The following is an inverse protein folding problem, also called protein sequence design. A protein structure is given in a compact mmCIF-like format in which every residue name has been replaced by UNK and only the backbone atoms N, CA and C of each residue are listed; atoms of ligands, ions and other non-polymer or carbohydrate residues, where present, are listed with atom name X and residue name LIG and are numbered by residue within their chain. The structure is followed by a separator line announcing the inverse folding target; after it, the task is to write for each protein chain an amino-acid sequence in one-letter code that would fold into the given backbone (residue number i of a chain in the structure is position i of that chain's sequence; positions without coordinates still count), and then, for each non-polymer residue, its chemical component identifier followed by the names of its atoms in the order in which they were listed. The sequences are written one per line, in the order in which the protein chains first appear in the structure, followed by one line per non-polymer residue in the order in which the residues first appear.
data_IF_339747259790
#
_entry.id   IF_339747259790
#
_cell.length_a   1.000
_cell.length_b   1.000
_cell.length_c   1.000
_cell.angle_alpha   90.00
_cell.angle_beta   90.00
_cell.angle_gamma   90.00
#
_symmetry.space_group_name_H-M   'P 1'
#
loop_
_entity.id
_entity.type
_entity.pdbx_description
1 polymer ?
#
# COMPACT_ATOMS: atom_id res chain seq x y z
N UNK A 1 12.70 21.56 18.17
CA UNK A 1 11.31 21.58 17.94
C UNK A 1 10.64 22.32 16.85
N UNK A 2 10.94 23.55 16.93
CA UNK A 2 10.54 24.76 15.64
C UNK A 2 10.77 23.99 14.27
N UNK A 3 11.53 23.87 14.13
CA UNK A 3 12.42 23.45 12.30
C UNK A 3 11.63 22.53 12.05
N UNK A 4 11.55 21.36 12.34
CA UNK A 4 11.19 19.84 11.63
C UNK A 4 9.44 20.61 11.65
N UNK A 5 9.09 21.21 12.70
CA UNK A 5 7.35 21.76 12.58
C UNK A 5 7.23 22.26 11.20
N UNK A 6 8.61 23.80 10.69
CA UNK A 6 8.28 24.38 9.55
C UNK A 6 8.64 23.74 8.34
N UNK A 7 9.58 22.58 8.37
CA UNK A 7 9.65 21.93 7.30
C UNK A 7 8.51 20.95 6.84
N UNK A 8 7.76 20.11 7.87
CA UNK A 8 7.17 19.45 7.95
C UNK A 8 5.58 20.46 7.20
N UNK A 9 5.23 21.76 7.53
CA UNK A 9 4.73 22.88 6.88
C UNK A 9 4.79 23.22 5.89
N UNK A 10 5.90 23.33 4.99
CA UNK A 10 6.67 23.29 3.47
C UNK A 10 6.00 22.15 3.15
N UNK A 11 6.52 21.02 3.44
CA UNK A 11 6.53 19.86 2.92
C UNK A 11 4.96 19.91 2.20
N UNK A 12 3.85 20.02 2.96
CA UNK A 12 2.63 19.80 3.21
C UNK A 12 2.20 20.56 2.04
N UNK A 13 2.86 22.12 1.96
CA UNK A 13 2.18 23.23 1.23
C UNK A 13 3.05 22.80 -0.62
N UNK A 14 4.05 22.22 -0.44
CA UNK A 14 4.37 20.97 -1.57
C UNK A 14 3.36 20.21 -2.19
N UNK A 15 2.67 19.51 -1.10
CA UNK A 15 1.83 18.15 -1.49
C UNK A 15 0.88 18.93 -1.88
N UNK A 16 0.57 20.00 -1.20
CA UNK A 16 -1.02 20.32 -1.59
C UNK A 16 -0.66 21.16 -3.38
N UNK A 17 0.03 21.91 -3.28
CA UNK A 17 0.09 22.47 -4.46
C UNK A 17 0.28 21.43 -5.64
N UNK A 18 0.93 20.11 -5.48
CA UNK A 18 1.18 19.21 -6.53
C UNK A 18 -0.45 18.64 -6.71
N UNK A 19 -0.92 18.27 -5.81
CA UNK A 19 -2.20 18.03 -5.63
C UNK A 19 -3.32 18.68 -6.38
N UNK A 20 -3.21 20.27 -6.43
CA UNK A 20 -4.06 20.95 -7.28
C UNK A 20 -3.47 20.54 -8.43
N UNK A 21 -2.33 21.25 -8.79
CA UNK A 21 -1.82 21.13 -10.25
C UNK A 21 -2.57 19.73 -10.72
N UNK A 22 -2.53 18.59 -10.18
CA UNK A 22 -3.27 17.35 -10.68
C UNK A 22 -4.73 17.57 -11.09
N UNK A 23 -5.28 17.90 -10.29
CA UNK A 23 -6.87 18.58 -9.45
C UNK A 23 -7.56 19.46 -11.05
N UNK A 24 -6.61 20.52 -11.03
CA UNK A 24 -7.07 21.43 -12.33
C UNK A 24 -6.06 21.23 -13.79
N UNK A 25 -5.73 19.59 -13.71
CA UNK A 25 -5.39 19.13 -14.85
C UNK A 25 -4.17 20.30 -15.95
N UNK A 26 -3.52 20.93 -14.57
CA UNK A 26 -1.89 21.08 -15.21
C UNK A 26 -1.26 19.91 -15.56
N UNK A 27 -0.86 19.30 -14.64
CA UNK A 27 -0.50 18.00 -15.17
C UNK A 27 -0.91 16.41 -15.49
N UNK A 28 -0.31 16.13 -16.79
CA UNK A 28 -0.96 15.12 -17.48
C UNK A 28 -1.20 13.65 -16.52
N UNK A 29 -1.93 13.06 -16.83
CA UNK A 29 -2.74 11.92 -16.00
C UNK A 29 -2.92 10.79 -17.42
N UNK A 30 -2.51 9.78 -16.90
CA UNK A 30 -2.25 8.67 -18.59
C UNK A 30 -3.40 7.36 -18.12
N UNK A 31 -4.02 7.18 -18.99
CA UNK A 31 -4.92 6.07 -18.49
C UNK A 31 -4.91 4.80 -19.90
N UNK A 32 -4.85 3.32 -18.58
CA UNK A 32 -4.98 1.93 -19.29
C UNK A 32 -6.26 1.79 -19.40
N UNK A 33 -5.77 0.99 -20.91
CA UNK A 33 -7.39 0.53 -21.65
C UNK A 33 -8.05 -0.22 -20.93
N UNK A 34 -7.63 -0.71 -19.50
CA UNK A 34 -8.64 -1.66 -18.23
C UNK A 34 -8.83 -0.81 -17.32
N UNK A 35 -9.47 -1.32 -16.49
CA UNK A 35 -9.88 -0.49 -14.95
C UNK A 35 -8.39 -1.14 -14.04
N UNK A 36 -8.31 0.27 -12.98
CA UNK A 36 -7.27 0.61 -12.38
C UNK A 36 -7.97 0.46 -11.11
N UNK A 37 -7.27 -0.42 -9.78
CA UNK A 37 -7.61 -0.48 -8.56
C UNK A 37 -6.05 0.30 -8.00
N UNK A 38 -6.03 1.27 -7.08
CA UNK A 38 -4.95 1.66 -6.47
C UNK A 38 -5.52 0.76 -4.94
N UNK A 39 -3.86 0.48 -4.43
CA UNK A 39 -4.24 -0.05 -3.21
C UNK A 39 -2.85 0.89 -2.24
N UNK A 40 -3.23 1.94 -1.59
CA UNK A 40 -2.16 2.77 -1.17
C UNK A 40 -2.68 3.32 0.81
N UNK A 41 -1.56 3.85 1.04
CA UNK A 41 -1.68 4.45 2.36
C UNK A 41 -1.58 5.49 2.29
N UNK A 42 -1.62 6.77 3.53
CA UNK A 42 -1.26 8.03 3.82
C UNK A 42 -0.22 8.57 4.49
N UNK A 43 0.39 7.10 5.38
CA UNK A 43 1.34 7.39 5.92
C UNK A 43 2.76 6.34 5.50
N UNK A 44 3.85 7.02 6.18
CA UNK A 44 5.20 5.67 6.12
C UNK A 44 4.93 4.71 7.07
N UNK A 45 5.08 3.38 6.96
CA UNK A 45 5.42 2.26 7.75
C UNK A 45 4.82 1.22 6.70
N UNK A 46 4.32 -0.02 7.61
CA UNK A 46 3.73 -1.26 7.39
C UNK A 46 2.18 -0.88 7.31
N UNK A 47 1.25 -0.22 7.04
CA UNK A 47 -0.09 -0.38 6.80
C UNK A 47 -0.91 -1.72 6.49
N UNK A 48 -0.14 -2.64 6.19
CA UNK A 48 -0.60 -3.78 5.80
C UNK A 48 -1.19 -3.74 4.22
N UNK A 49 -0.75 -3.08 3.08
CA UNK A 49 -1.03 -3.05 2.12
C UNK A 49 -0.46 -4.14 1.38
N UNK A 50 0.21 -5.22 1.20
CA UNK A 50 0.92 -5.90 0.77
C UNK A 50 -0.40 -7.17 1.18
N UNK A 51 -0.39 -7.44 2.09
CA UNK A 51 -1.68 -8.63 2.50
C UNK A 51 -2.99 -8.27 2.08
N UNK A 52 -3.32 -7.06 1.70
CA UNK A 52 -4.54 -6.42 1.25
C UNK A 52 -4.41 -6.71 0.00
N UNK A 53 -3.40 -6.51 -0.98
CA UNK A 53 -3.11 -6.42 -2.25
C UNK A 53 -3.43 -8.05 -2.62
N UNK A 54 -2.96 -9.17 -1.86
CA UNK A 54 -2.95 -10.60 -2.22
C UNK A 54 -4.31 -11.01 -2.15
N UNK A 55 -5.20 -10.14 -0.65
CA UNK A 55 -6.33 -10.73 -0.56
C UNK A 55 -7.56 -9.81 -2.03
N UNK A 56 -7.49 -8.57 -2.53
CA UNK A 56 -7.94 -8.27 -2.99
C UNK A 56 -7.84 -8.83 -4.41
N UNK A 57 -6.58 -9.15 -4.89
CA UNK A 57 -6.21 -9.86 -6.10
C UNK A 57 -7.12 -11.33 -5.98
N UNK A 58 -7.07 -12.30 -4.69
CA UNK A 58 -7.93 -13.39 -4.60
C UNK A 58 -9.26 -13.69 -4.79
N UNK A 59 -9.75 -12.12 -4.17
CA UNK A 59 -10.97 -11.72 -4.37
C UNK A 59 -11.85 -11.31 -5.45
N UNK A 60 -11.06 -11.44 -6.28
CA UNK A 60 -11.50 -10.32 -7.88
C UNK A 60 -11.32 -11.83 -8.99
N UNK A 61 -9.65 -13.08 -8.44
CA UNK A 61 -10.21 -13.89 -9.50
C UNK A 61 -11.42 -14.96 -8.93
N UNK A 62 -11.73 -14.87 -7.86
CA UNK A 62 -12.20 -15.68 -6.89
C UNK A 62 -14.08 -15.66 -7.75
N UNK A 63 -13.71 -13.98 -8.40
CA UNK A 63 -15.23 -13.71 -9.08
C UNK A 63 -14.98 -13.98 -10.46
N UNK A 64 -13.71 -14.73 -11.31
CA UNK A 64 -13.88 -14.85 -12.88
C UNK A 64 -12.93 -13.79 -13.41
N UNK A 65 -12.04 -12.81 -12.83
CA UNK A 65 -11.54 -11.72 -13.39
C UNK A 65 -10.27 -11.87 -13.51
N UNK A 66 -9.35 -12.08 -15.06
CA UNK A 66 -8.15 -12.01 -14.52
C UNK A 66 -7.37 -10.86 -14.36
N UNK A 67 -6.74 -10.85 -13.13
CA UNK A 67 -5.73 -9.49 -12.14
C UNK A 67 -4.29 -9.75 -12.19
N UNK A 68 -3.87 -8.65 -13.08
CA UNK A 68 -2.63 -8.09 -13.00
C UNK A 68 -2.12 -7.25 -11.64
N UNK A 69 -0.97 -7.50 -11.13
CA UNK A 69 -0.16 -6.03 -10.18
C UNK A 69 0.79 -5.83 -10.76
N UNK A 70 0.78 -3.85 -10.65
CA UNK A 70 1.94 -3.39 -10.90
C UNK A 70 1.98 -2.65 -9.57
N UNK A 71 3.63 -2.41 -9.51
CA UNK A 71 3.91 -2.47 -7.98
C UNK A 71 5.30 -1.19 -8.50
N UNK A 72 6.52 -0.52 -7.80
CA UNK A 72 7.24 0.26 -7.98
C UNK A 72 8.42 -0.47 -8.14
N UNK A 73 8.48 -1.72 -7.34
CA UNK A 73 9.70 -2.49 -6.79
C UNK A 73 11.06 -1.66 -6.01
N UNK A 74 10.26 -0.92 -4.89
CA UNK A 74 11.04 -0.38 -3.91
C UNK A 74 12.01 -1.70 -3.48
N UNK A 75 13.36 -0.98 -3.05
CA UNK A 75 14.07 -1.65 -2.23
C UNK A 75 15.09 -2.48 -3.33
N UNK A 76 14.39 -2.71 -4.30
CA UNK A 76 15.15 -3.56 -5.96
C UNK A 76 15.83 -3.11 -6.48
N UNK A 77 16.63 -3.68 -7.73
CA UNK A 77 17.72 -2.87 -8.55
C UNK A 77 16.90 -2.81 -9.68
N UNK A 78 16.08 -3.35 -10.16
CA UNK A 78 15.21 -3.23 -11.32
C UNK A 78 15.04 -2.01 -11.89
N UNK A 79 15.48 -1.21 -13.06
CA UNK A 79 15.77 0.22 -13.21
C UNK A 79 14.10 0.44 -14.44
N UNK A 80 14.27 -0.99 -15.47
CA UNK A 80 13.42 -0.74 -16.67
C UNK A 80 12.06 -1.72 -16.31
N UNK A 81 10.74 -2.15 -16.86
CA UNK A 81 9.63 -2.66 -16.36
C UNK A 81 10.16 -4.43 -16.56
N UNK A 82 10.23 -4.89 -15.92
CA UNK A 82 10.53 -6.36 -15.28
C UNK A 82 8.87 -6.89 -14.98
N UNK A 83 8.95 -8.43 -15.16
CA UNK A 83 7.61 -9.46 -14.87
C UNK A 83 8.64 -9.96 -13.42
N UNK A 84 7.92 -9.74 -12.01
CA UNK A 84 8.48 -10.72 -10.99
C UNK A 84 8.43 -11.89 -11.28
N UNK A 85 9.16 -13.08 -11.18
CA UNK A 85 8.95 -14.35 -11.41
C UNK A 85 8.49 -14.95 -9.95
N UNK A 86 7.88 -16.14 -9.21
CA UNK A 86 7.24 -16.26 -7.87
C UNK A 86 8.60 -16.37 -7.17
N UNK A 87 9.49 -17.05 -7.15
CA UNK A 87 11.16 -17.50 -6.95
C UNK A 87 11.82 -16.14 -6.91
N UNK A 88 11.68 -14.86 -7.44
CA UNK A 88 12.32 -13.62 -7.47
C UNK A 88 13.10 -13.43 -6.73
N UNK A 89 14.08 -12.72 -6.50
CA UNK A 89 15.19 -12.31 -5.79
C UNK A 89 14.64 -10.96 -5.23
N UNK A 90 14.34 -10.97 -3.94
CA UNK A 90 13.97 -9.41 -3.22
C UNK A 90 15.07 -8.67 -3.38
N UNK A 91 16.10 -9.03 -3.57
CA UNK A 91 17.83 -8.01 -3.72
C UNK A 91 17.19 -7.16 -5.21
N UNK A 92 16.80 -8.36 -6.61
CA UNK A 92 16.76 -7.66 -7.67
C UNK A 92 15.35 -6.88 -8.12
N UNK A 93 13.58 -6.91 -7.19
CA UNK A 93 11.99 -6.72 -7.54
C UNK A 93 12.20 -6.15 -6.32
N UNK A 94 12.56 -6.08 -5.34
CA UNK A 94 12.32 -5.63 -4.08
C UNK A 94 11.90 -6.62 -3.00
N UNK A 95 11.23 -6.55 -1.86
CA UNK A 95 10.84 -7.77 -0.98
C UNK A 95 9.19 -7.43 -1.22
N UNK A 96 8.41 -6.63 -1.06
CA UNK A 96 7.17 -6.49 -1.05
C UNK A 96 6.75 -7.66 -2.90
N UNK A 97 7.52 -6.79 -4.16
CA UNK A 97 6.54 -7.71 -5.08
C UNK A 97 6.87 -8.48 -5.35
N UNK A 98 7.99 -9.10 -4.48
CA UNK A 98 8.59 -10.67 -4.31
C UNK A 98 7.49 -11.54 -3.90
N UNK A 99 7.17 -10.87 -2.96
CA UNK A 99 6.19 -11.39 -1.61
C UNK A 99 4.78 -11.60 -2.34
N UNK A 100 4.39 -10.74 -3.05
CA UNK A 100 2.89 -10.28 -3.62
C UNK A 100 3.35 -11.57 -5.30
N UNK A 101 4.06 -11.33 -5.76
CA UNK A 101 4.09 -12.03 -6.60
C UNK A 101 4.10 -13.94 -6.43
N UNK A 102 4.68 -14.38 -4.93
CA UNK A 102 4.73 -15.56 -4.83
C UNK A 102 3.29 -16.06 -4.55
N UNK A 103 2.61 -15.30 -3.66
CA UNK A 103 1.32 -15.33 -3.45
C UNK A 103 0.29 -15.23 -4.57
N UNK A 104 0.42 -14.40 -5.39
CA UNK A 104 -0.09 -14.17 -6.08
C UNK A 104 -0.71 -15.23 -7.52
N UNK A 105 -2.21 -15.09 -8.34
CA UNK A 105 -2.68 -15.87 -9.11
C UNK A 105 -2.25 -15.31 -10.26
N UNK A 106 -1.77 -14.48 -10.79
CA UNK A 106 -1.89 -13.77 -11.97
C UNK A 106 -0.36 -12.57 -11.86
N UNK A 107 -0.31 -12.06 -12.67
CA UNK A 107 1.00 -11.48 -13.03
C UNK A 107 1.26 -10.71 -12.33
N UNK A 108 2.31 -10.32 -11.99
CA UNK A 108 2.94 -9.15 -11.09
C UNK A 108 4.60 -8.51 -12.04
N UNK A 109 3.89 -6.98 -12.01
CA UNK A 109 5.63 -6.51 -12.75
C UNK A 109 5.63 -4.88 -12.09
N UNK A 110 7.05 -4.70 -12.18
CA UNK A 110 7.52 -4.06 -11.06
C UNK A 110 8.24 -2.97 -11.99
N UNK A 111 8.33 -1.39 -12.22
CA UNK A 111 8.90 -0.36 -12.27
C UNK A 111 8.67 1.23 -12.37
N UNK A 112 9.48 1.89 -12.27
CA UNK A 112 9.59 3.27 -11.84
C UNK A 112 8.11 4.08 -12.51
N UNK A 113 7.74 3.78 -13.44
CA UNK A 113 6.25 4.54 -13.80
C UNK A 113 4.96 3.31 -14.11
N UNK A 114 4.24 3.73 -13.04
CA UNK A 114 3.00 2.71 -13.31
C UNK A 114 2.62 2.75 -14.56
N UNK A 115 2.01 3.29 -15.40
CA UNK A 115 1.82 3.41 -16.56
C UNK A 115 2.73 2.73 -17.41
N UNK A 116 3.83 2.76 -17.70
CA UNK A 116 4.38 1.39 -18.25
C UNK A 116 4.38 0.71 -17.65
N UNK A 117 4.64 -0.24 -16.56
CA UNK A 117 4.48 -0.71 -16.33
C UNK A 117 3.00 -1.26 -16.76
N UNK A 118 2.31 -0.97 -16.85
CA UNK A 118 0.84 -1.32 -16.91
C UNK A 118 0.32 -1.57 -18.08
N UNK A 119 1.40 -1.04 -18.73
CA UNK A 119 1.25 -1.29 -20.16
C UNK A 119 1.97 -2.47 -20.38
N UNK A 120 3.28 -2.59 -20.40
CA UNK A 120 3.81 -3.97 -20.77
C UNK A 120 3.35 -5.08 -19.94
N UNK A 121 2.84 -5.14 -18.33
CA UNK A 121 1.41 -5.89 -18.32
C UNK A 121 0.50 -6.47 -19.73
N UNK A 122 -0.15 -5.58 -19.54
CA UNK A 122 -1.30 -5.59 -21.12
C UNK A 122 -1.06 -6.41 -22.41
N UNK A 123 0.64 -5.75 -22.69
CA UNK A 123 1.41 -6.30 -23.57
C UNK A 123 1.41 -8.03 -24.00
N UNK A 124 1.73 -8.46 -22.44
CA UNK A 124 2.02 -9.83 -22.22
C UNK A 124 1.14 -10.57 -21.67
N UNK A 125 0.06 -9.81 -21.34
CA UNK A 125 -0.88 -10.68 -20.24
C UNK A 125 -2.62 -10.07 -20.72
N UNK A 126 -3.27 -11.73 -20.97
CA UNK A 126 -5.09 -10.34 -21.12
C UNK A 126 -5.34 -10.14 -19.62
N UNK A 127 -5.65 -9.16 -19.30
CA UNK A 127 -6.07 -8.44 -17.87
C UNK A 127 -7.13 -7.75 -18.30
N UNK A 128 -8.15 -8.01 -17.15
CA UNK A 128 -9.39 -7.38 -17.04
C UNK A 128 -9.14 -6.00 -16.02
N UNK A 129 -8.47 -6.68 -15.05
CA UNK A 129 -8.41 -5.44 -13.81
C UNK A 129 -6.95 -5.14 -13.20
N UNK A 130 -6.01 -3.91 -13.17
CA UNK A 130 -4.95 -4.45 -12.41
C UNK A 130 -5.17 -3.34 -11.06
N UNK A 131 -4.30 -4.02 -10.25
CA UNK A 131 -4.03 -3.22 -8.92
C UNK A 131 -2.63 -2.62 -8.67
N UNK A 132 -3.02 -1.47 -8.50
CA UNK A 132 -1.74 -0.71 -8.40
C UNK A 132 -1.40 -0.49 -7.04
N UNK A 133 -0.01 -1.44 -6.50
CA UNK A 133 0.32 -1.29 -5.43
C UNK A 133 1.28 -0.09 -5.14
N UNK A 134 0.86 0.42 -3.68
CA UNK A 134 1.34 2.03 -3.40
C UNK A 134 1.35 3.13 -4.42
N UNK A 135 0.03 3.26 -5.07
CA UNK A 135 0.05 4.05 -5.72
C UNK A 135 -1.04 5.32 -5.62
N UNK A 136 -1.25 5.34 -4.23
CA UNK A 136 -2.26 6.56 -3.88
C UNK A 136 -1.41 7.98 -4.24
N UNK A 137 -0.36 7.96 -4.14
CA UNK A 137 0.58 9.46 -4.44
C UNK A 137 0.96 9.21 -5.71
N UNK A 138 0.60 8.23 -6.70
CA UNK A 138 0.98 8.10 -7.84
C UNK A 138 0.16 8.19 -8.84
N UNK A 139 -0.28 10.57 -8.77
CA UNK A 139 -1.41 10.83 -9.44
C UNK A 139 -0.90 10.50 -11.08
N UNK A 140 0.31 10.55 -11.90
CA UNK A 140 0.30 10.60 -13.28
C UNK A 140 -0.34 9.14 -13.75
N UNK A 141 -1.01 8.12 -13.11
CA UNK A 141 -1.73 7.00 -13.39
C UNK A 141 -3.20 7.50 -12.95
N UNK A 142 -4.08 7.01 -14.03
CA UNK A 142 -5.52 7.22 -13.21
C UNK A 142 -6.18 6.02 -12.94
N UNK A 143 -7.23 6.28 -12.15
CA UNK A 143 -7.43 5.10 -11.23
C UNK A 143 -8.97 4.99 -10.86
N UNK A 144 -9.23 3.93 -10.97
CA UNK A 144 -11.06 4.18 -11.31
C UNK A 144 -11.11 4.06 -9.70
N UNK A 145 -10.74 3.38 -8.86
CA UNK A 145 -11.37 3.11 -7.57
C UNK A 145 -9.59 2.94 -6.74
N UNK A 146 -9.67 4.37 -6.03
CA UNK A 146 -8.60 4.54 -4.56
C UNK A 146 -9.25 3.80 -3.72
N UNK A 147 -8.01 2.73 -3.11
CA UNK A 147 -8.55 1.75 -1.80
C UNK A 147 -7.20 2.68 -0.72
N UNK A 148 -7.67 3.11 0.21
CA UNK A 148 -6.77 3.89 1.33
C UNK A 148 -6.58 2.46 2.22
N UNK A 149 -5.74 2.32 2.92
CA UNK A 149 -5.34 1.85 4.30
C UNK A 149 -4.80 2.75 5.22
N UNK A 150 -5.43 3.03 6.16
CA UNK A 150 -5.33 3.90 7.65
C UNK A 150 -4.70 2.74 8.80
N UNK A 151 -3.59 2.99 9.29
CA UNK A 151 -3.02 2.14 10.43
C UNK A 151 -3.97 2.71 12.25
N UNK A 152 -4.71 2.25 12.56
CA UNK A 152 -5.69 2.37 13.38
C UNK A 152 -4.83 1.98 15.20
N UNK A 153 -3.64 1.45 14.83
CA UNK A 153 -2.49 1.05 15.67
C UNK A 153 -1.49 2.37 16.03
N UNK A 154 -1.31 3.36 15.18
CA UNK A 154 -0.80 4.60 15.32
C UNK A 154 -1.42 5.99 16.16
N UNK A 155 -0.54 6.31 17.10
CA UNK A 155 -1.26 7.61 18.10
C UNK A 155 -1.67 8.64 17.34
N UNK A 156 -2.40 9.26 17.50
CA UNK A 156 -2.80 10.79 16.62
C UNK A 156 -2.03 11.07 16.60
N UNK A 157 -0.94 11.58 17.89
CA UNK A 157 0.29 12.79 17.69
C UNK A 157 1.50 12.73 16.87
N UNK A 158 1.28 11.08 16.17
CA UNK A 158 2.47 10.69 15.38
C UNK A 158 2.06 11.33 13.84
N UNK A 159 0.50 11.14 13.86
CA UNK A 159 -0.49 11.50 12.29
C UNK A 159 -0.37 13.13 12.03
N UNK A 160 1.23 13.53 11.92
CA UNK A 160 1.64 14.77 11.34
C UNK A 160 2.22 14.75 9.84
N UNK A 161 2.36 15.67 9.32
CA UNK A 161 3.06 15.75 8.15
C UNK A 161 4.84 15.20 8.46
N UNK A 162 5.12 14.18 7.54
CA UNK A 162 6.88 14.36 7.13
C UNK A 162 7.37 15.61 7.22
N UNK A 163 8.25 15.70 7.80
CA UNK A 163 9.36 15.20 8.02
C UNK A 163 9.32 14.86 9.73
N UNK A 164 7.97 15.39 10.39
CA UNK A 164 7.79 15.75 11.60
C UNK A 164 6.74 14.38 12.66
N UNK A 165 6.09 13.82 11.15
CA UNK A 165 5.28 12.76 11.95
C UNK A 165 5.39 11.72 10.75
N UNK A 166 4.45 10.80 10.27
CA UNK A 166 4.72 9.31 9.75
C UNK A 166 3.56 9.90 8.46
N UNK A 167 3.08 11.28 8.57
CA UNK A 167 1.93 11.44 7.06
C UNK A 167 2.66 11.57 6.13
N UNK A 168 2.21 11.00 4.79
CA UNK A 168 3.15 11.21 3.23
C UNK A 168 2.53 12.22 2.76
N UNK A 169 0.34 12.21 3.10
CA UNK A 169 -0.02 13.25 2.34
C UNK A 169 -1.15 13.86 3.85
N UNK A 170 -1.47 15.05 3.76
CA UNK A 170 -2.66 15.11 4.78
C UNK A 170 -4.35 14.51 4.74
N UNK A 171 -4.69 13.97 5.94
CA UNK A 171 -5.60 13.45 5.76
C UNK A 171 -7.36 14.26 4.80
N UNK A 172 -7.18 14.91 4.45
CA UNK A 172 -7.84 15.96 3.56
C UNK A 172 -7.72 15.12 2.02
N UNK A 173 -6.35 14.45 2.18
CA UNK A 173 -6.36 13.77 0.61
C UNK A 173 -7.16 12.65 0.44
N UNK A 174 -7.96 11.87 1.69
CA UNK A 174 -8.69 10.86 1.29
C UNK A 174 -10.34 11.12 0.79
N UNK A 175 -10.18 12.56 0.59
CA UNK A 175 -11.08 12.86 -0.38
C UNK A 175 -11.45 12.15 -1.43
N UNK A 176 -10.24 11.85 -1.66
CA UNK A 176 -9.99 10.92 -3.46
C UNK A 176 -10.58 9.86 -3.20
N UNK A 177 -10.08 9.01 -2.02
CA UNK A 177 -10.61 7.56 -1.82
C UNK A 177 -12.06 7.61 -2.04
N UNK A 178 -12.07 6.33 -2.60
CA UNK A 178 -13.63 5.40 -2.97
C UNK A 178 -13.64 4.38 -1.62
N UNK A 179 -12.21 4.09 -0.95
CA UNK A 179 -12.44 2.92 0.14
C UNK A 179 -11.22 3.20 1.31
N UNK A 180 -12.10 3.53 2.20
CA UNK A 180 -11.34 3.43 3.09
C UNK A 180 -11.19 2.26 4.08
N UNK A 181 -10.17 1.40 4.24
CA UNK A 181 -9.61 -0.01 5.17
C UNK A 181 -8.96 1.12 6.43
N UNK A 182 -9.77 0.48 7.59
CA UNK A 182 -8.99 0.41 8.62
C UNK A 182 -8.12 -1.03 9.02
N UNK A 183 -7.22 -0.55 9.49
CA UNK A 183 -5.74 -1.58 9.29
C UNK A 183 -5.66 -1.59 10.99
N UNK A 184 -5.42 -2.85 11.66
CA UNK A 184 -4.92 -3.14 12.89
C UNK A 184 -5.73 -2.69 14.18
N UNK A 185 -6.67 -2.15 14.03
CA UNK A 185 -7.57 -1.66 15.25
C UNK A 185 -7.62 -3.30 16.44
N UNK A 186 -7.50 -4.37 15.81
CA UNK A 186 -7.43 -5.66 16.57
C UNK A 186 -5.95 -5.54 17.18
N UNK A 187 -5.13 -5.26 17.12
CA UNK A 187 -3.16 -5.34 17.57
C UNK A 187 -3.55 -3.72 17.88
N UNK A 188 -4.02 -2.91 18.51
CA UNK A 188 -4.09 -1.70 18.58
C UNK A 188 -4.05 -1.86 20.36
N UNK A 189 -3.16 -1.17 21.28
CA UNK A 189 -3.23 -0.80 22.75
C UNK A 189 -3.88 0.94 22.81
N UNK A 190 -4.60 1.43 21.32
CA UNK A 190 -5.32 2.27 21.98
C UNK A 190 -7.33 1.74 22.22
N UNK A 191 -6.52 2.51 23.60
CA UNK A 191 -8.37 2.50 24.25
C UNK A 191 -9.53 2.99 23.20
N UNK A 192 -9.21 4.13 22.33
CA UNK A 192 -10.01 4.73 21.56
C UNK A 192 -9.61 5.34 20.34
N UNK A 193 -10.36 4.59 19.24
CA UNK A 193 -10.08 5.30 17.82
C UNK A 193 -10.88 6.37 17.62
N UNK A 194 -11.84 7.06 18.34
CA UNK A 194 -12.92 8.17 17.50
C UNK A 194 -12.00 9.42 17.17
N UNK A 195 -10.80 9.61 17.86
CA UNK A 195 -9.94 10.48 17.15
C UNK A 195 -9.74 10.75 15.90
N UNK A 196 -8.84 9.74 15.54
CA UNK A 196 -8.95 9.06 13.85
C UNK A 196 -10.08 9.21 13.03
N UNK A 197 -10.97 8.01 13.75
CA UNK A 197 -12.26 8.04 12.71
C UNK A 197 -12.96 9.59 12.51
N UNK A 198 -12.89 10.84 13.37
CA UNK A 198 -13.37 11.98 13.53
C UNK A 198 -12.56 12.75 11.98
N UNK A 199 -11.21 12.32 11.58
CA UNK A 199 -10.37 12.71 10.44
C UNK A 199 -10.73 12.14 9.33
N UNK A 200 -11.41 11.48 9.19
CA UNK A 200 -11.78 10.55 7.79
C UNK A 200 -12.70 10.96 6.97
N UNK A 201 -13.15 10.90 6.26
CA UNK A 201 -14.56 11.44 5.29
C UNK A 201 -15.49 10.39 5.35
N UNK A 202 -16.48 11.17 5.44
CA UNK A 202 -17.90 10.66 5.99
C UNK A 202 -18.41 9.67 5.05
N UNK A 203 -18.31 10.27 3.64
CA UNK A 203 -19.41 9.58 2.45
C UNK A 203 -18.37 8.75 1.48
N UNK A 204 -17.49 7.94 2.81
CA UNK A 204 -16.97 6.81 1.56
C UNK A 204 -16.94 5.58 2.57
N UNK A 205 -16.80 4.40 1.51
CA UNK A 205 -17.08 3.29 2.01
C UNK A 205 -15.72 2.82 2.81
N UNK A 206 -16.23 1.71 3.85
CA UNK A 206 -15.40 1.47 5.01
C UNK A 206 -15.27 0.12 4.89
N UNK A 207 -14.14 -0.32 4.81
CA UNK A 207 -13.89 -1.54 5.43
C UNK A 207 -13.11 -1.59 6.86
N UNK A 208 -13.57 -2.84 7.57
CA UNK A 208 -12.18 -3.26 8.49
C UNK A 208 -11.84 -4.07 8.27
N UNK A 209 -10.32 -4.18 8.40
CA UNK A 209 -9.72 -5.82 7.65
C UNK A 209 -8.83 -5.88 9.47
N UNK A 210 -9.47 -7.01 9.72
CA UNK A 210 -8.80 -7.85 10.72
C UNK A 210 -7.77 -8.71 10.53
N UNK A 211 -6.51 -9.02 11.36
CA UNK A 211 -5.43 -9.70 11.42
C UNK A 211 -5.77 -10.76 12.99
N UNK A 212 -5.54 -12.25 12.12
CA UNK A 212 -5.75 -13.28 13.18
C UNK A 212 -4.43 -13.91 13.29
N UNK A 213 -4.33 -14.53 14.40
CA UNK A 213 -2.97 -15.28 14.38
C UNK A 213 -3.48 -16.90 13.99
N UNK A 214 -2.91 -17.24 12.62
CA UNK A 214 -3.24 -18.22 12.50
C UNK A 214 -1.88 -20.04 12.61
N UNK A 215 -1.04 -19.46 13.14
CA UNK A 215 0.09 -20.71 13.53
C UNK A 215 1.24 -19.90 13.87
N UNK A 216 2.05 -20.19 15.18
CA UNK A 216 3.08 -20.16 15.55
C UNK A 216 4.45 -20.95 14.89
N UNK A 217 5.02 -20.65 14.39
CA UNK A 217 6.22 -21.53 13.64
C UNK A 217 7.79 -21.33 14.38
N UNK A 218 8.18 -22.16 14.03
CA UNK A 218 9.95 -21.95 14.23
C UNK A 218 10.46 -21.26 12.66
N UNK A 219 12.12 -21.30 12.68
CA UNK A 219 12.49 -21.24 11.57
C UNK A 219 12.31 -22.35 10.21
N UNK A 220 12.28 -23.12 10.87
CA UNK A 220 11.67 -24.50 10.01
C UNK A 220 10.51 -24.51 9.51
N UNK A 221 9.49 -23.68 10.07
CA UNK A 221 8.25 -23.65 9.82
C UNK A 221 7.86 -24.86 10.44
N UNK A 222 8.43 -25.46 11.59
CA UNK A 222 7.29 -26.11 12.40
C UNK A 222 6.44 -26.12 13.47
N UNK A 223 5.40 -25.99 13.95
CA UNK A 223 4.67 -25.50 15.02
C UNK A 223 5.62 -25.32 16.33
N UNK A 224 5.54 -24.01 16.82
CA UNK A 224 5.70 -23.23 17.78
C UNK A 224 5.15 -23.07 19.25
N UNK A 225 5.64 -23.04 20.46
CA UNK A 225 5.04 -22.89 21.67
C UNK A 225 4.20 -21.51 21.47
N UNK A 226 3.38 -20.70 22.23
CA UNK A 226 2.62 -19.61 21.95
C UNK A 226 3.98 -18.49 22.78
N UNK A 227 4.18 -17.61 21.78
CA UNK A 227 5.78 -16.65 21.97
C UNK A 227 5.31 -15.64 23.14
N UNK A 228 4.33 -15.52 23.85
CA UNK A 228 4.52 -14.83 25.09
C UNK A 228 5.19 -15.25 26.27
N UNK A 229 5.87 -16.03 26.39
CA UNK A 229 6.33 -17.15 27.95
C UNK A 229 8.22 -16.52 27.16
N UNK A 230 8.59 -16.74 26.14
CA UNK A 230 10.28 -15.96 26.14
C UNK A 230 10.91 -16.42 24.68
N UNK A 231 10.73 -15.26 24.21
CA UNK A 231 11.07 -15.24 22.65
C UNK A 231 11.27 -13.38 22.30
N UNK A 232 12.50 -13.40 22.08
CA UNK A 232 13.11 -11.74 22.14
C UNK A 232 12.66 -11.04 20.44
N UNK A 233 12.27 -11.84 19.39
CA UNK A 233 12.35 -11.38 18.38
C UNK A 233 11.46 -12.03 17.61
N UNK A 234 10.55 -11.07 17.13
CA UNK A 234 9.12 -11.15 16.03
C UNK A 234 9.51 -10.26 14.87
N UNK A 235 10.03 -11.07 13.59
CA UNK A 235 10.00 -10.35 12.53
C UNK A 235 8.88 -10.31 11.69
N UNK A 236 8.34 -9.05 11.29
CA UNK A 236 7.66 -9.03 10.28
C UNK A 236 8.05 -9.29 8.80
N UNK A 237 7.11 -9.46 8.02
CA UNK A 237 7.11 -10.44 6.31
C UNK A 237 8.67 -10.21 5.72
N UNK A 238 9.06 -9.20 6.27
CA UNK A 238 10.96 -8.96 5.43
C UNK A 238 12.12 -9.42 6.21
N UNK A 239 12.77 -10.09 5.62
CA UNK A 239 13.90 -10.84 6.38
C UNK A 239 14.91 -9.79 7.19
N UNK A 240 14.85 -9.76 8.23
CA UNK A 240 15.44 -9.06 9.07
C UNK A 240 16.88 -9.14 8.82
N UNK A 241 17.53 -8.01 8.55
CA UNK A 241 19.09 -8.19 8.86
C UNK A 241 19.45 -8.03 10.08
#
# INVERSE_FOLDING_TARGET
MGLFKSLSYLFGKGVDFRNHLYENNYLKVSQLPVRVVSVGNISVGGTGKTSFVIWLQRALVSRGLRVGVVSRGYGGQVKEVAEVPKDGDPKTFGDEPCLIAREALGPVFVGPRRFEVGKKLLDSYKVDIIIADDAFQHRPLHRDVDVVLVDFSEPLQNLTLMPFGRLREPFQSLDRAQVIVSTKKNFSDLKDFEPIERLLPKDKIRLNMEYHLKAVVDENGEPAANPMDRYLLVSGVAQPK
#
